data_IF_245180637451
#
_entry.id   IF_245180637451
#
_cell.length_a   1.000
_cell.length_b   1.000
_cell.length_c   1.000
_cell.angle_alpha   90.00
_cell.angle_beta   90.00
_cell.angle_gamma   90.00
#
_symmetry.space_group_name_H-M   'P 1'
#
loop_
_entity.id
_entity.type
_entity.pdbx_description
1 polymer ?
#
# COMPACT_ATOMS: atom_id res chain seq x y z
N UNK A 1 -27.16 2.93 -15.46
CA UNK A 1 -27.34 2.51 -14.47
C UNK A 1 -26.06 2.62 -13.92
N UNK A 2 -25.66 3.25 -13.10
CA UNK A 2 -24.62 3.48 -12.48
C UNK A 2 -24.10 3.33 -10.49
N UNK A 3 -22.99 2.40 -10.61
CA UNK A 3 -23.45 2.34 -9.40
C UNK A 3 -22.54 3.87 -8.33
N UNK A 4 -23.26 3.44 -7.03
CA UNK A 4 -23.25 4.37 -6.45
C UNK A 4 -21.67 5.02 -5.72
N UNK A 5 -21.36 6.20 -5.82
CA UNK A 5 -19.98 6.81 -4.64
C UNK A 5 -20.41 6.75 -3.34
N UNK A 6 -21.81 6.60 -2.55
CA UNK A 6 -21.81 6.53 -1.66
C UNK A 6 -20.79 5.40 -0.77
N UNK A 7 -21.31 4.25 -1.33
CA UNK A 7 -20.21 2.74 -1.06
C UNK A 7 -19.13 2.86 -1.07
N UNK A 8 -18.24 4.09 -1.77
CA UNK A 8 -16.75 4.08 -1.87
C UNK A 8 -16.11 4.69 -0.51
N UNK A 9 -17.24 5.76 -0.19
CA UNK A 9 -16.57 6.87 1.21
C UNK A 9 -17.26 6.12 2.55
N UNK A 10 -17.24 4.77 2.89
CA UNK A 10 -18.04 4.05 3.89
C UNK A 10 -16.66 3.68 4.56
N UNK A 11 -16.09 3.33 3.69
CA UNK A 11 -14.28 2.72 4.70
C UNK A 11 -13.56 3.31 4.73
N UNK A 12 -13.45 4.51 4.55
CA UNK A 12 -12.73 5.89 4.67
C UNK A 12 -12.95 6.22 6.39
N UNK A 13 -13.96 5.34 6.98
CA UNK A 13 -14.33 5.88 8.13
C UNK A 13 -14.03 5.30 9.11
N UNK A 14 -13.04 4.28 9.24
CA UNK A 14 -12.26 3.17 10.33
C UNK A 14 -11.08 3.58 10.92
N UNK A 15 -10.85 4.37 11.82
CA UNK A 15 -9.90 5.46 11.98
C UNK A 15 -9.87 4.47 13.51
N UNK A 16 -9.08 3.32 13.80
CA UNK A 16 -8.51 2.35 14.88
C UNK A 16 -8.26 3.74 16.37
N UNK A 17 -7.53 4.56 16.29
CA UNK A 17 -7.02 5.43 16.79
C UNK A 17 -7.86 7.09 17.20
N UNK A 18 -9.26 7.04 16.43
CA UNK A 18 -9.56 8.46 16.71
C UNK A 18 -10.60 7.85 17.78
N UNK A 19 -11.16 9.29 18.41
CA UNK A 19 -11.58 9.23 20.04
C UNK A 19 -13.22 8.52 19.12
N UNK A 20 -13.30 9.24 18.64
CA UNK A 20 -15.39 8.67 17.65
C UNK A 20 -15.49 7.61 17.22
N UNK A 21 -14.14 6.63 17.44
CA UNK A 21 -14.32 5.10 17.03
C UNK A 21 -14.65 4.50 18.20
N UNK A 22 -14.71 4.83 19.26
CA UNK A 22 -14.53 3.96 20.48
C UNK A 22 -15.89 4.19 21.39
N UNK A 23 -16.88 5.18 20.65
CA UNK A 23 -18.61 5.47 20.80
C UNK A 23 -19.19 3.93 19.57
N UNK A 24 -18.50 3.58 18.76
CA UNK A 24 -19.08 2.84 17.90
C UNK A 24 -19.15 1.26 18.10
N UNK A 25 -20.17 0.60 17.80
CA UNK A 25 -20.34 -0.90 18.06
C UNK A 25 -19.39 -1.86 17.81
N UNK A 26 -19.44 -3.42 18.89
CA UNK A 26 -18.12 -3.78 18.22
C UNK A 26 -18.37 -4.74 16.64
N UNK A 27 -19.18 -4.49 16.46
CA UNK A 27 -19.86 -4.75 14.52
C UNK A 27 -19.26 -3.99 14.31
N UNK A 28 -19.76 -3.04 14.15
CA UNK A 28 -18.95 -1.74 13.58
C UNK A 28 -17.56 -1.62 13.45
N UNK A 29 -17.06 -1.72 14.09
CA UNK A 29 -15.53 -1.90 14.73
C UNK A 29 -14.64 -2.63 13.81
N UNK A 30 -15.32 -3.78 13.51
CA UNK A 30 -14.46 -4.97 12.87
C UNK A 30 -15.18 -4.82 11.40
N UNK A 31 -16.07 -3.67 10.96
CA UNK A 31 -16.16 -3.73 9.45
C UNK A 31 -14.28 -2.94 9.11
N UNK A 32 -13.78 -3.55 8.55
CA UNK A 32 -12.53 -3.19 7.11
C UNK A 32 -13.07 -2.52 5.93
N UNK A 33 -12.23 -1.99 5.86
CA UNK A 33 -12.11 -1.49 4.43
C UNK A 33 -12.41 -2.52 3.33
N UNK A 34 -13.69 -2.74 3.31
CA UNK A 34 -14.24 -3.83 2.60
C UNK A 34 -14.91 -3.91 1.11
N UNK A 35 -15.44 -2.28 0.37
CA UNK A 35 -15.17 -2.38 -0.68
C UNK A 35 -14.26 -2.64 -1.44
N UNK A 36 -14.75 -3.89 -2.07
CA UNK A 36 -13.69 -4.34 -3.24
C UNK A 36 -13.79 -3.31 -4.43
N UNK A 37 -12.46 -3.22 -4.79
CA UNK A 37 -12.78 -2.17 -6.15
C UNK A 37 -13.43 -2.58 -7.45
N UNK A 38 -14.38 -1.49 -7.74
CA UNK A 38 -15.22 -1.72 -9.08
C UNK A 38 -14.20 -1.67 -10.15
N UNK A 39 -13.81 -2.86 -10.64
CA UNK A 39 -13.02 -2.96 -12.09
C UNK A 39 -13.06 -1.89 -12.69
N UNK A 40 -12.28 -0.76 -13.42
CA UNK A 40 -11.97 0.20 -14.34
C UNK A 40 -11.96 1.44 -13.49
N UNK A 41 -12.49 1.19 -11.94
CA UNK A 41 -12.37 2.49 -11.32
C UNK A 41 -10.75 2.80 -10.91
N UNK A 42 -10.30 3.72 -10.82
CA UNK A 42 -9.24 4.66 -10.52
C UNK A 42 -9.48 5.11 -8.95
N UNK A 43 -9.61 3.90 -8.01
CA UNK A 43 -9.22 4.42 -6.28
C UNK A 43 -7.98 2.68 -6.03
N UNK A 44 -6.85 3.16 -5.20
CA UNK A 44 -6.05 2.82 -4.45
C UNK A 44 -4.68 1.97 -5.02
N UNK A 45 -3.79 2.37 -4.89
CA UNK A 45 -2.66 1.22 -4.63
C UNK A 45 -2.99 -0.42 -4.58
N UNK A 46 -1.62 -0.96 -4.59
CA UNK A 46 -1.74 -2.77 -3.84
C UNK A 46 -1.41 -2.86 -3.34
N UNK A 47 -1.50 -3.81 -2.08
CA UNK A 47 -0.90 -4.20 -0.83
C UNK A 47 0.51 -4.15 -1.03
N UNK A 48 1.56 -4.63 -2.19
CA UNK A 48 3.03 -3.75 -2.25
C UNK A 48 3.14 -2.36 -1.63
N UNK A 49 2.24 -1.34 -2.97
CA UNK A 49 2.43 0.24 -3.01
C UNK A 49 2.69 0.20 -1.51
N UNK A 50 1.38 -0.23 -0.85
CA UNK A 50 1.37 -0.23 0.74
C UNK A 50 2.58 -0.29 2.15
N UNK A 51 2.86 -1.72 1.42
CA UNK A 51 3.58 -2.33 2.04
C UNK A 51 5.36 -1.70 1.89
N UNK A 52 5.53 -1.08 0.91
CA UNK A 52 7.09 -0.13 0.21
C UNK A 52 6.97 1.16 1.12
N UNK A 53 5.57 2.01 0.81
CA UNK A 53 5.38 2.89 1.83
C UNK A 53 5.61 2.98 3.77
N UNK A 54 5.24 1.83 4.04
CA UNK A 54 5.48 1.49 5.16
C UNK A 54 6.79 1.49 5.78
N UNK A 55 7.43 0.38 4.78
CA UNK A 55 8.72 -0.26 5.12
C UNK A 55 10.01 0.73 4.54
N UNK A 56 9.91 1.83 3.57
CA UNK A 56 11.08 2.48 3.04
C UNK A 56 12.08 3.73 3.70
N UNK A 57 11.27 4.55 5.29
CA UNK A 57 11.82 4.59 6.00
C UNK A 57 12.51 4.00 6.91
N UNK A 58 12.80 2.81 6.73
CA UNK A 58 13.83 1.58 7.16
C UNK A 58 14.80 1.79 5.96
N UNK A 59 16.13 2.81 6.55
CA UNK A 59 16.83 3.03 5.50
C UNK A 59 18.29 2.54 5.70
N UNK A 60 18.39 1.78 6.49
CA UNK A 60 19.59 0.70 6.92
C UNK A 60 19.55 -0.68 6.27
N UNK A 61 18.54 -0.81 5.57
CA UNK A 61 18.42 -2.71 5.17
C UNK A 61 18.29 -2.04 3.82
N UNK A 62 18.48 -3.25 3.24
CA UNK A 62 17.93 -3.59 1.32
C UNK A 62 16.33 -4.10 1.11
N UNK A 63 15.70 -3.41 0.90
CA UNK A 63 14.13 -4.28 0.60
C UNK A 63 14.10 -4.14 -1.15
N UNK A 64 15.03 -5.81 -0.78
CA UNK A 64 14.59 -6.80 -1.81
C UNK A 64 12.93 -7.03 -2.37
N UNK A 65 12.83 -6.26 -4.12
CA UNK A 65 11.29 -6.55 -4.23
C UNK A 65 11.77 -7.88 -5.32
N UNK A 66 10.83 -8.82 -4.71
CA UNK A 66 10.94 -9.96 -5.44
C UNK A 66 9.61 -10.19 -6.40
N UNK A 67 10.00 -9.90 -8.03
CA UNK A 67 8.91 -9.55 -9.04
C UNK A 67 9.56 -9.30 -10.20
N UNK A 68 9.09 -8.97 -10.91
CA UNK A 68 9.44 -8.47 -12.67
C UNK A 68 9.62 -6.80 -12.16
N UNK A 69 10.74 -6.70 -12.73
CA UNK A 69 11.68 -4.86 -12.59
C UNK A 69 10.07 -3.68 -12.67
N UNK A 70 8.87 -4.07 -13.04
CA UNK A 70 8.58 -3.01 -13.39
C UNK A 70 7.82 -2.40 -11.94
N UNK A 71 7.74 -3.49 -10.71
CA UNK A 71 7.05 -2.75 -9.60
C UNK A 71 7.78 -2.20 -8.81
N UNK A 72 9.60 -2.58 -8.91
CA UNK A 72 10.69 -1.86 -8.18
C UNK A 72 10.79 -0.59 -8.91
N UNK A 73 10.66 -0.78 -10.54
CA UNK A 73 10.52 0.37 -11.29
C UNK A 73 10.25 1.39 -11.18
N UNK A 74 9.03 1.66 -11.13
CA UNK A 74 7.63 2.11 -10.92
C UNK A 74 7.43 3.07 -9.07
N UNK A 75 8.03 2.10 -8.46
CA UNK A 75 7.76 2.56 -7.12
C UNK A 75 8.89 3.25 -6.15
N UNK A 76 10.25 3.04 -6.52
CA UNK A 76 11.46 3.35 -6.41
C UNK A 76 11.54 4.92 -6.28
N UNK A 77 11.83 5.26 -4.81
CA UNK A 77 11.55 6.37 -4.14
C UNK A 77 10.58 7.12 -4.86
N UNK A 78 9.13 7.13 -5.30
CA UNK A 78 7.75 7.38 -5.18
C UNK A 78 7.00 7.75 -4.12
N UNK A 79 7.84 7.58 -2.77
CA UNK A 79 7.71 8.15 -1.32
C UNK A 79 8.88 8.60 -0.46
N UNK A 80 9.11 9.55 -0.98
CA UNK A 80 10.42 10.22 -0.28
C UNK A 80 11.03 9.63 1.26
N UNK A 81 11.54 9.10 1.90
CA UNK A 81 12.10 9.10 3.26
C UNK A 81 13.38 10.20 3.45
N UNK A 82 13.36 10.39 5.00
CA UNK A 82 14.51 11.49 5.46
C UNK A 82 15.54 10.42 5.85
N UNK A 83 16.61 10.86 5.93
CA UNK A 83 17.72 10.12 6.10
C UNK A 83 18.85 10.82 7.14
N UNK A 84 19.46 11.26 7.72
CA UNK A 84 20.29 11.62 8.61
C UNK A 84 22.06 11.02 8.16
N UNK A 85 21.46 9.44 8.09
CA UNK A 85 22.89 8.79 7.89
C UNK A 85 22.88 7.46 6.91
N UNK A 86 21.95 6.38 7.21
CA UNK A 86 22.13 5.18 5.82
C UNK A 86 21.14 5.83 4.45
N UNK A 87 22.18 5.64 3.98
CA UNK A 87 20.86 5.85 2.03
C UNK A 87 20.99 4.61 1.76
N UNK A 88 20.53 3.67 2.07
CA UNK A 88 20.57 2.13 1.34
C UNK A 88 19.03 2.20 0.62
N UNK A 89 18.01 2.63 1.46
CA UNK A 89 16.74 2.83 1.01
C UNK A 89 16.52 3.70 -0.46
N UNK A 90 17.43 4.62 -0.73
CA UNK A 90 17.72 5.20 -2.37
C UNK A 90 17.70 4.33 -3.27
N UNK A 91 18.20 3.50 -3.10
CA UNK A 91 19.18 2.34 -4.38
C UNK A 91 17.76 1.31 -4.37
N UNK A 92 16.58 0.64 -5.27
CA UNK A 92 16.20 -0.27 -5.65
C UNK A 92 17.11 -2.02 -5.96
N UNK A 93 16.36 -2.53 -5.19
CA UNK A 93 17.25 -3.82 -5.01
C UNK A 93 15.98 -4.70 -5.96
N UNK A 94 15.76 -5.76 -6.75
CA UNK A 94 14.71 -6.67 -7.12
C UNK A 94 15.85 -7.86 -7.88
N UNK A 95 14.80 -8.64 -7.74
CA UNK A 95 15.29 -10.16 -8.27
C UNK A 95 14.97 -10.02 -10.10
N UNK A 96 14.09 -9.08 -10.39
CA UNK A 96 13.79 -8.85 -11.73
C UNK A 96 13.23 -10.41 -12.62
N UNK A 97 12.10 -10.71 -11.89
CA UNK A 97 11.72 -12.28 -12.51
C UNK A 97 10.98 -11.97 -13.93
N UNK A 98 12.18 -13.02 -14.74
CA UNK A 98 12.01 -13.21 -16.23
C UNK A 98 10.97 -14.24 -16.78
N UNK A 99 10.60 -14.49 -17.61
CA UNK A 99 9.51 -15.69 -17.99
C UNK A 99 10.30 -16.76 -17.54
N UNK A 100 11.20 -16.85 -17.86
CA UNK A 100 11.87 -18.47 -17.20
C UNK A 100 12.06 -18.28 -15.72
N UNK A 101 11.78 -17.40 -14.89
CA UNK A 101 11.48 -17.89 -13.43
C UNK A 101 10.70 -17.90 -12.84
N UNK A 102 9.23 -17.71 -14.10
CA UNK A 102 8.03 -17.93 -13.48
C UNK A 102 7.73 -19.38 -13.77
N UNK A 103 8.10 -20.05 -15.13
CA UNK A 103 8.06 -21.37 -15.22
C UNK A 103 8.36 -22.56 -14.38
#
# INVERSE_FOLDING_TARGET
MATNLAAKIQTVFEEPGCDHNQEKSERQRKKGCSSQLKPGAAAGGCAFDGAKIALQPIVDVAHLVHGPIACEGSSWDNRSALSSGPQTYRTGFTTDISELDVI
#
